data_IF_943488759214
#
_entry.id   IF_943488759214
#
_cell.length_a   1.000
_cell.length_b   1.000
_cell.length_c   1.000
_cell.angle_alpha   90.00
_cell.angle_beta   90.00
_cell.angle_gamma   90.00
#
_symmetry.space_group_name_H-M   'P 1'
#
loop_
_entity.id
_entity.type
_entity.pdbx_description
1 polymer ?
#
# COMPACT_ATOMS: atom_id res chain seq x y z
N UNK A 1 -10.93 7.77 27.06
CA UNK A 1 -11.61 8.07 26.37
C UNK A 1 -12.84 6.54 26.40
N UNK A 2 -13.45 6.74 27.29
CA UNK A 2 -14.14 5.53 27.53
C UNK A 2 -15.61 5.01 27.09
N UNK A 3 -15.67 3.87 26.41
CA UNK A 3 -16.73 3.40 25.91
C UNK A 3 -17.06 4.09 24.55
N UNK A 4 -15.96 3.94 23.65
CA UNK A 4 -16.08 4.01 22.05
C UNK A 4 -15.54 2.86 21.39
N UNK A 5 -16.26 2.46 20.39
CA UNK A 5 -16.26 1.30 19.69
C UNK A 5 -15.33 1.70 18.33
N UNK A 6 -14.39 1.19 17.92
CA UNK A 6 -13.60 1.82 16.98
C UNK A 6 -13.91 1.08 15.35
N UNK A 7 -14.98 1.80 14.21
CA UNK A 7 -14.96 1.18 13.28
C UNK A 7 -14.60 1.65 12.07
N UNK A 8 -13.73 0.86 11.16
CA UNK A 8 -13.06 0.64 10.09
C UNK A 8 -13.90 1.60 8.70
N UNK A 9 -13.89 2.64 7.64
CA UNK A 9 -14.41 2.91 6.56
C UNK A 9 -13.37 3.08 5.76
N UNK A 10 -13.31 2.72 5.14
CA UNK A 10 -11.98 2.63 3.76
C UNK A 10 -10.62 3.11 4.61
N UNK A 11 -10.15 3.99 4.37
CA UNK A 11 -8.73 5.21 4.98
C UNK A 11 -9.27 5.55 6.42
N UNK A 12 -10.24 5.69 7.45
CA UNK A 12 -10.82 6.16 8.08
C UNK A 12 -10.96 5.33 9.12
N UNK A 13 -10.43 5.23 10.27
CA UNK A 13 -11.37 4.83 11.21
C UNK A 13 -12.24 5.90 12.26
N UNK A 14 -13.65 5.81 12.51
CA UNK A 14 -14.61 6.19 13.18
C UNK A 14 -14.19 5.93 14.59
N UNK A 15 -14.40 6.38 15.55
CA UNK A 15 -14.97 6.48 16.94
C UNK A 15 -16.47 6.48 17.01
N UNK A 16 -17.28 5.56 17.60
CA UNK A 16 -18.36 5.51 17.98
C UNK A 16 -18.88 5.36 18.70
N UNK A 17 -19.83 6.64 19.94
CA UNK A 17 -20.99 6.34 21.01
C UNK A 17 -21.45 6.03 20.48
N UNK A 18 -22.66 4.82 21.15
CA UNK A 18 -23.55 4.71 20.92
C UNK A 18 -24.11 3.82 19.68
N UNK A 19 -23.08 3.24 18.87
CA UNK A 19 -23.26 3.19 17.57
C UNK A 19 -23.21 4.71 16.31
N UNK A 20 -23.24 6.16 17.20
CA UNK A 20 -23.22 7.21 16.31
C UNK A 20 -21.33 7.78 16.31
N UNK A 21 -20.90 8.24 15.58
CA UNK A 21 -19.44 8.37 15.02
C UNK A 21 -19.08 10.31 15.50
N UNK A 22 -18.57 9.84 16.41
CA UNK A 22 -17.94 11.14 17.23
C UNK A 22 -16.69 12.09 16.77
N UNK A 23 -15.55 10.52 16.49
CA UNK A 23 -14.15 11.31 15.90
C UNK A 23 -14.22 10.20 14.58
N UNK A 24 -13.10 10.94 13.57
CA UNK A 24 -12.84 10.32 12.25
C UNK A 24 -11.12 10.62 12.65
N UNK A 25 -10.44 9.66 12.23
CA UNK A 25 -8.89 10.04 12.20
C UNK A 25 -8.41 8.90 11.08
N UNK A 26 -7.59 9.59 10.11
CA UNK A 26 -7.00 8.67 8.83
C UNK A 26 -5.92 7.46 9.23
N UNK A 27 -6.23 6.26 8.83
CA UNK A 27 -5.63 5.10 9.04
C UNK A 27 -3.61 5.19 9.51
N UNK A 28 -3.32 4.93 10.65
CA UNK A 28 -1.82 5.81 10.71
C UNK A 28 -1.94 6.65 11.73
N UNK A 29 -2.95 7.82 11.36
CA UNK A 29 -2.83 8.91 12.04
C UNK A 29 -2.80 9.04 13.88
N UNK A 30 -2.22 9.53 14.68
CA UNK A 30 -2.46 9.82 15.80
C UNK A 30 -3.21 10.52 16.85
N UNK A 31 -3.60 11.14 15.83
CA UNK A 31 -4.71 12.41 15.76
C UNK A 31 -6.16 11.80 15.21
N UNK A 32 -6.99 12.36 16.37
CA UNK A 32 -8.50 11.89 16.33
C UNK A 32 -9.13 13.83 15.80
N UNK A 33 -10.10 13.94 14.51
CA UNK A 33 -10.90 15.21 14.59
C UNK A 33 -12.23 14.73 15.21
N UNK A 34 -13.10 15.87 15.19
CA UNK A 34 -14.47 15.26 15.67
C UNK A 34 -14.78 15.03 14.08
N UNK A 35 -15.48 14.22 14.17
CA UNK A 35 -16.66 13.69 13.27
C UNK A 35 -17.45 14.63 12.88
N UNK A 36 -17.56 15.07 11.67
CA UNK A 36 -18.44 16.67 11.39
C UNK A 36 -19.30 15.98 10.24
N UNK A 37 -20.77 16.09 10.63
CA UNK A 37 -21.74 15.74 9.25
C UNK A 37 -21.90 16.16 8.83
N UNK A 38 -20.97 17.25 8.47
CA UNK A 38 -21.05 18.29 7.13
C UNK A 38 -20.06 17.49 5.79
N UNK A 39 -18.96 16.19 6.47
CA UNK A 39 -18.41 16.06 6.21
C UNK A 39 -18.69 14.71 4.89
N UNK A 40 -20.02 14.59 4.91
CA UNK A 40 -20.42 13.57 3.42
C UNK A 40 -20.13 14.65 3.03
N UNK A 41 -19.54 14.42 1.85
CA UNK A 41 -19.58 14.84 0.50
C UNK A 41 -20.86 14.50 0.12
N UNK A 42 -21.39 15.61 -0.54
CA UNK A 42 -22.71 15.52 -1.20
C UNK A 42 -22.42 14.11 -2.27
N UNK A 43 -23.21 13.48 -2.65
CA UNK A 43 -22.89 12.15 -3.73
C UNK A 43 -22.58 13.62 -4.93
N UNK A 44 -21.64 14.17 -5.27
CA UNK A 44 -20.97 14.16 -6.62
C UNK A 44 -20.00 12.98 -7.15
N UNK A 45 -21.10 12.21 -7.94
CA UNK A 45 -21.46 11.14 -8.75
C UNK A 45 -19.63 10.72 -9.24
N UNK A 46 -18.64 11.17 -8.87
CA UNK A 46 -17.75 10.39 -8.77
C UNK A 46 -16.92 10.60 -7.73
N UNK A 47 -16.38 10.00 -6.87
CA UNK A 47 -15.51 9.78 -5.57
C UNK A 47 -14.13 9.30 -6.64
N UNK A 48 -12.61 9.87 -6.37
CA UNK A 48 -12.04 9.47 -6.94
C UNK A 48 -11.62 8.26 -6.50
N UNK A 49 -11.01 7.34 -7.17
CA UNK A 49 -9.85 6.03 -7.08
C UNK A 49 -9.24 6.76 -6.46
N UNK A 50 -8.86 5.92 -5.52
CA UNK A 50 -7.17 5.92 -4.39
C UNK A 50 -6.21 5.38 -4.70
N UNK A 51 -5.15 5.10 -4.86
CA UNK A 51 -4.01 4.23 -4.62
C UNK A 51 -3.33 3.77 -3.94
N UNK A 52 -3.86 3.06 -2.78
CA UNK A 52 -2.95 2.53 -1.64
C UNK A 52 -1.65 1.82 -1.44
N UNK A 53 -0.10 1.66 -1.07
CA UNK A 53 0.73 0.63 -0.69
C UNK A 53 -0.49 -0.23 0.34
N UNK A 54 -0.86 -1.25 0.69
CA UNK A 54 -1.34 -2.07 1.52
C UNK A 54 -0.37 -2.95 2.16
N UNK A 55 0.19 -3.20 3.11
CA UNK A 55 0.99 -4.02 4.50
C UNK A 55 0.11 -5.00 5.06
N UNK A 56 0.34 -6.17 5.02
CA UNK A 56 0.16 -7.26 5.40
C UNK A 56 0.98 -7.98 6.18
N UNK A 57 0.45 -8.59 7.63
CA UNK A 57 1.23 -8.99 8.59
C UNK A 57 1.11 -10.90 7.83
N UNK A 58 2.67 -10.89 7.74
CA UNK A 58 2.92 -12.42 7.60
C UNK A 58 3.62 -13.61 8.55
N UNK A 59 3.40 -14.75 8.64
CA UNK A 59 3.63 -15.49 9.90
C UNK A 59 5.35 -15.40 9.64
N UNK A 60 5.96 -14.79 11.24
CA UNK A 60 7.18 -15.01 10.62
C UNK A 60 8.26 -14.36 9.27
N UNK A 61 7.43 -13.24 8.47
CA UNK A 61 8.27 -13.06 7.45
C UNK A 61 7.93 -11.48 7.68
N UNK A 62 8.19 -10.85 6.52
CA UNK A 62 8.37 -9.29 6.30
C UNK A 62 7.24 -9.09 6.03
N UNK A 63 6.25 -7.87 5.96
CA UNK A 63 4.97 -7.64 5.52
C UNK A 63 4.57 -7.99 3.93
N UNK A 64 3.67 -8.76 3.53
CA UNK A 64 3.65 -8.70 2.16
C UNK A 64 2.97 -7.44 1.64
N UNK A 65 3.32 -6.68 0.61
CA UNK A 65 3.20 -5.62 -0.01
C UNK A 65 2.24 -5.73 -1.05
N UNK A 66 1.06 -4.82 -1.57
CA UNK A 66 0.27 -4.57 -2.64
C UNK A 66 -0.11 -3.60 -2.11
N UNK A 67 -0.45 -3.19 -4.17
CA UNK A 67 -1.08 -2.10 -4.29
C UNK A 67 -2.54 -2.17 -4.44
N UNK A 68 -3.57 -1.27 -3.78
CA UNK A 68 -4.81 -1.43 -3.51
C UNK A 68 -5.45 -0.53 -4.20
N UNK A 69 -6.35 -0.48 -5.55
CA UNK A 69 -7.02 0.58 -6.48
C UNK A 69 -8.95 0.64 -5.68
N UNK A 70 -9.30 1.45 -4.88
CA UNK A 70 -10.50 1.35 -4.45
C UNK A 70 -11.31 2.66 -4.74
N UNK A 71 -12.18 2.99 -4.40
CA UNK A 71 -12.84 3.91 -3.85
C UNK A 71 -12.86 3.92 -2.68
N UNK A 72 -13.24 5.25 -1.46
CA UNK A 72 -13.06 5.25 -0.34
C UNK A 72 -14.19 4.56 0.08
N UNK A 73 -14.11 2.88 0.82
CA UNK A 73 -15.05 2.23 1.50
C UNK A 73 -15.63 1.27 0.68
N UNK A 74 -14.78 1.33 -0.61
CA UNK A 74 -15.30 0.51 -1.31
C UNK A 74 -14.30 -1.20 -1.72
N UNK A 75 -15.10 -1.92 -1.94
CA UNK A 75 -13.98 -2.79 -2.86
C UNK A 75 -13.09 -2.48 -3.51
N UNK A 76 -12.50 -3.59 -3.83
CA UNK A 76 -10.99 -2.55 -4.89
C UNK A 76 -10.81 -3.92 -5.53
N UNK A 77 -9.63 -3.44 -6.42
CA UNK A 77 -8.41 -4.17 -7.09
C UNK A 77 -7.26 -4.34 -6.55
N UNK A 78 -6.66 -5.57 -6.34
CA UNK A 78 -5.37 -5.63 -5.32
C UNK A 78 -4.45 -6.09 -6.43
N UNK A 79 -3.35 -5.33 -6.31
CA UNK A 79 -2.04 -5.74 -7.43
C UNK A 79 -0.72 -6.37 -6.41
N UNK A 80 -0.85 -7.60 -6.87
CA UNK A 80 0.14 -7.78 -6.05
C UNK A 80 1.33 -9.00 -6.86
N UNK A 81 2.24 -9.94 -6.39
CA UNK A 81 3.11 -10.73 -6.88
C UNK A 81 3.24 -11.70 -5.49
N UNK A 82 2.97 -13.08 -5.30
CA UNK A 82 2.57 -14.29 -4.61
C UNK A 82 3.42 -15.67 -4.71
N UNK A 83 3.99 -15.84 -3.82
CA UNK A 83 4.73 -16.85 -4.19
C UNK A 83 5.83 -16.73 -3.20
N UNK A 84 6.93 -17.76 -3.54
CA UNK A 84 8.40 -17.34 -2.66
C UNK A 84 9.61 -16.83 -3.50
N UNK A 85 10.36 -16.55 -2.30
CA UNK A 85 11.42 -15.45 -3.43
C UNK A 85 12.14 -16.02 -4.60
N UNK A 86 12.37 -17.10 -5.34
CA UNK A 86 12.87 -17.74 -6.03
C UNK A 86 11.87 -17.72 -7.56
N UNK A 87 10.37 -17.54 -6.48
CA UNK A 87 9.36 -17.65 -7.80
C UNK A 87 8.22 -17.42 -7.61
N UNK A 88 8.21 -16.12 -7.82
CA UNK A 88 6.90 -15.12 -7.56
C UNK A 88 6.21 -15.08 -9.17
N UNK A 89 4.72 -15.02 -8.83
CA UNK A 89 3.79 -14.78 -9.75
C UNK A 89 2.82 -13.87 -9.26
N UNK A 90 2.49 -13.16 -10.65
CA UNK A 90 0.94 -12.26 -10.28
C UNK A 90 0.34 -12.44 -10.00
N UNK A 91 -0.65 -12.28 -8.75
CA UNK A 91 -2.03 -12.92 -8.12
C UNK A 91 -3.03 -12.02 -7.68
N UNK A 92 -3.24 -10.80 -8.91
CA UNK A 92 -4.00 -10.11 -8.87
C UNK A 92 -5.12 -10.72 -8.56
N UNK A 93 -6.31 -9.47 -6.95
CA UNK A 93 -7.78 -9.92 -6.96
C UNK A 93 -8.65 -8.52 -7.03
N UNK A 94 -9.59 -9.09 -7.63
CA UNK A 94 -10.74 -7.85 -7.93
C UNK A 94 -11.82 -8.34 -6.86
N UNK A 95 -12.40 -6.94 -6.73
CA UNK A 95 -13.53 -7.27 -5.49
C UNK A 95 -13.40 -7.91 -4.13
N UNK A 96 -12.32 -7.18 -3.53
CA UNK A 96 -11.74 -7.34 -2.54
C UNK A 96 -11.98 -6.31 -1.42
N UNK A 97 -12.32 -6.44 -0.05
CA UNK A 97 -12.35 -5.50 0.73
C UNK A 97 -11.16 -6.45 1.92
N UNK A 98 -9.86 -5.58 1.44
CA UNK A 98 -8.70 -5.67 2.02
C UNK A 98 -8.30 -5.25 3.43
N UNK A 99 -9.17 -4.05 4.01
CA UNK A 99 -9.24 -3.47 5.39
C UNK A 99 -9.86 -4.32 6.56
N UNK A 100 -10.08 -5.55 6.18
CA UNK A 100 -11.45 -5.96 7.23
C UNK A 100 -10.48 -7.57 7.39
N UNK A 101 -9.27 -8.02 6.69
CA UNK A 101 -8.56 -8.72 6.66
C UNK A 101 -7.68 -9.08 8.16
N UNK A 102 -7.72 -10.25 8.33
CA UNK A 102 -7.05 -9.80 9.66
C UNK A 102 -5.88 -10.30 9.46
N UNK A 103 -5.44 -10.24 8.84
CA UNK A 103 -3.73 -10.57 8.10
C UNK A 103 -3.64 -8.50 7.96
N UNK A 104 -3.99 -7.70 7.82
CA UNK A 104 -4.40 -6.23 7.45
C UNK A 104 -3.41 -5.08 8.76
N UNK A 105 -1.76 -4.84 8.31
CA UNK A 105 -1.45 -3.93 9.12
C UNK A 105 -1.72 -2.56 8.88
N UNK A 106 -1.41 -1.87 7.93
CA UNK A 106 -1.63 -0.71 7.35
C UNK A 106 -1.86 -0.60 5.95
N UNK A 107 -1.97 0.97 5.71
CA UNK A 107 -2.41 1.24 4.18
C UNK A 107 -1.65 2.93 4.28
N UNK A 108 -0.48 2.83 3.45
CA UNK A 108 -0.11 3.98 2.73
C UNK A 108 -0.89 4.84 1.37
N UNK A 109 -1.57 5.94 1.25
CA UNK A 109 -2.23 6.49 0.39
C UNK A 109 -1.01 6.97 -0.53
N UNK A 110 -0.90 6.50 -1.83
CA UNK A 110 -0.01 7.39 -2.67
C UNK A 110 -0.61 8.35 -3.77
N UNK A 111 -1.49 7.97 -3.77
CA UNK A 111 -2.19 9.01 -5.02
C UNK A 111 -4.08 8.92 -5.01
N UNK A 112 -4.47 9.90 -5.49
CA UNK A 112 -5.50 9.62 -6.26
C UNK A 112 -5.71 9.68 -8.07
N UNK A 113 -6.95 8.90 -8.24
CA UNK A 113 -6.63 8.32 -9.29
C UNK A 113 -8.22 8.89 -10.09
N UNK A 114 -8.01 9.52 -11.35
CA UNK A 114 -9.27 9.32 -12.18
C UNK A 114 -9.18 7.55 -13.10
N UNK A 115 -9.96 7.65 -13.83
CA UNK A 115 -10.03 5.75 -14.63
C UNK A 115 -8.86 6.12 -15.86
N UNK A 116 -7.65 6.54 -15.95
CA UNK A 116 -6.61 6.71 -17.02
C UNK A 116 -5.47 6.74 -16.21
N UNK A 117 -5.53 7.21 -15.14
CA UNK A 117 -4.42 6.77 -14.17
C UNK A 117 -4.71 5.57 -13.78
N UNK A 118 -5.76 4.91 -12.96
CA UNK A 118 -6.33 3.74 -12.58
C UNK A 118 -5.61 2.67 -13.83
N UNK A 119 -6.27 2.57 -15.29
CA UNK A 119 -5.70 1.93 -16.20
C UNK A 119 -4.51 2.01 -16.30
N UNK A 120 -3.43 2.74 -16.00
CA UNK A 120 -2.05 3.27 -15.80
C UNK A 120 -1.51 2.58 -15.12
N UNK A 121 -1.97 2.42 -13.75
CA UNK A 121 -1.83 1.40 -12.60
C UNK A 121 -1.61 -0.34 -12.66
N UNK A 122 -2.74 -0.40 -13.56
CA UNK A 122 -2.73 -1.64 -14.19
C UNK A 122 -1.83 -2.22 -15.02
N UNK A 123 -2.22 -1.28 -16.04
CA UNK A 123 -0.57 -1.36 -17.00
C UNK A 123 0.46 -1.90 -16.71
N UNK A 124 1.18 -1.12 -15.67
CA UNK A 124 2.33 -0.81 -14.86
C UNK A 124 2.62 -2.36 -13.80
N UNK A 125 1.25 -2.27 -13.01
CA UNK A 125 1.62 -3.68 -12.16
C UNK A 125 1.62 -4.96 -12.89
N UNK A 126 0.83 -4.98 -14.36
CA UNK A 126 0.88 -6.36 -15.42
C UNK A 126 2.59 -6.26 -15.81
N UNK A 127 2.97 -5.26 -16.45
CA UNK A 127 4.29 -4.66 -16.96
C UNK A 127 5.72 -5.33 -16.46
N UNK A 128 5.66 -5.27 -15.15
CA UNK A 128 6.72 -5.16 -14.13
C UNK A 128 7.13 -6.72 -13.82
N UNK A 129 7.83 -7.42 -14.01
CA UNK A 129 8.37 -8.72 -14.27
C UNK A 129 8.09 -8.89 -12.47
N UNK A 130 7.42 -9.98 -12.20
CA UNK A 130 7.50 -10.53 -10.73
C UNK A 130 8.78 -11.11 -10.49
N UNK A 131 9.63 -11.09 -9.24
CA UNK A 131 10.39 -11.30 -8.42
C UNK A 131 10.74 -12.96 -9.18
N UNK A 132 12.17 -13.28 -9.72
CA UNK A 132 12.25 -14.76 -10.14
C UNK A 132 13.88 -14.82 -9.33
N UNK A 133 14.41 -16.21 -9.49
CA UNK A 133 15.92 -16.01 -9.27
C UNK A 133 16.25 -17.51 -9.41
N UNK A 134 17.26 -18.37 -10.03
CA UNK A 134 16.97 -19.54 -10.28
C UNK A 134 17.72 -20.00 -9.24
N UNK A 135 17.93 -19.91 -8.15
CA UNK A 135 18.76 -20.40 -6.77
C UNK A 135 18.04 -19.68 -5.58
N UNK A 136 18.19 -19.88 -5.03
CA UNK A 136 17.88 -19.18 -3.13
C UNK A 136 18.97 -18.10 -3.22
N UNK A 137 20.09 -18.77 -3.34
CA UNK A 137 21.84 -17.99 -3.46
C UNK A 137 21.47 -16.39 -4.24
N UNK A 138 21.00 -16.56 -5.51
CA UNK A 138 20.45 -15.66 -5.96
C UNK A 138 19.60 -14.42 -5.98
N UNK A 139 18.87 -14.76 -4.76
CA UNK A 139 17.26 -14.24 -4.48
C UNK A 139 17.75 -12.46 -4.01
N UNK A 140 17.49 -11.70 -5.21
CA UNK A 140 17.91 -10.49 -5.22
C UNK A 140 16.41 -8.97 -4.73
N UNK A 141 15.10 -10.21 -4.53
CA UNK A 141 13.94 -9.32 -5.40
C UNK A 141 12.72 -10.16 -4.07
N UNK A 142 12.05 -9.06 -4.09
CA UNK A 142 11.05 -9.90 -2.87
C UNK A 142 9.62 -8.68 -3.84
N UNK A 143 8.28 -8.93 -2.90
CA UNK A 143 7.36 -8.18 -3.38
C UNK A 143 7.67 -7.14 -3.72
N UNK A 144 7.77 -6.55 -1.82
CA UNK A 144 8.36 -5.78 -2.06
C UNK A 144 9.53 -3.87 -2.79
N UNK A 145 10.19 -5.69 -3.65
CA UNK A 145 11.26 -4.04 -4.42
C UNK A 145 10.56 -4.79 -5.87
N UNK A 146 9.42 -5.52 -6.02
CA UNK A 146 8.10 -5.74 -7.38
C UNK A 146 7.31 -4.24 -7.20
N UNK A 147 6.90 -4.12 -6.07
CA UNK A 147 6.30 -2.83 -5.52
C UNK A 147 6.74 -1.37 -5.59
N UNK A 148 7.94 -1.32 -5.36
CA UNK A 148 9.20 -0.20 -5.44
C UNK A 148 9.01 -0.39 -7.23
N UNK A 149 9.66 -0.99 -7.66
CA UNK A 149 9.43 -0.67 -9.36
C UNK A 149 8.13 -0.12 -10.24
N UNK A 150 6.89 -0.99 -9.77
CA UNK A 150 5.89 -0.38 -10.53
C UNK A 150 5.74 1.20 -9.79
N UNK A 151 6.03 1.37 -8.46
CA UNK A 151 5.77 3.33 -8.15
C UNK A 151 6.63 3.80 -8.85
N UNK A 152 7.65 3.85 -8.92
CA UNK A 152 8.55 3.78 -9.63
C UNK A 152 8.60 4.25 -10.98
N UNK A 153 7.83 3.41 -11.71
CA UNK A 153 6.98 3.87 -13.57
C UNK A 153 5.95 5.23 -12.89
N UNK A 154 5.18 4.81 -11.92
CA UNK A 154 4.00 5.48 -11.97
C UNK A 154 4.25 6.98 -11.33
N UNK A 155 5.63 7.32 -10.82
CA UNK A 155 6.03 8.39 -10.40
C UNK A 155 6.71 9.03 -11.91
N UNK A 156 7.47 8.04 -12.87
CA UNK A 156 7.26 8.77 -13.96
C UNK A 156 6.91 9.21 -14.72
N UNK A 157 5.37 8.59 -15.15
CA UNK A 157 4.03 8.83 -15.10
C UNK A 157 3.36 10.00 -14.68
N UNK A 158 4.10 10.68 -13.93
CA UNK A 158 3.07 11.72 -13.10
C UNK A 158 2.17 11.38 -12.03
N UNK A 159 1.90 10.08 -11.60
CA UNK A 159 0.47 9.30 -10.96
C UNK A 159 1.28 9.60 -9.52
N UNK A 160 2.43 9.21 -9.04
CA UNK A 160 2.52 9.30 -7.55
C UNK A 160 3.72 10.26 -7.19
N UNK A 161 3.59 10.93 -6.92
CA UNK A 161 4.80 12.05 -6.34
C UNK A 161 5.69 11.41 -5.68
N UNK A 162 6.91 12.07 -6.64
CA UNK A 162 8.36 11.51 -5.86
C UNK A 162 8.75 11.46 -4.65
N UNK A 163 8.06 11.68 -4.35
CA UNK A 163 8.68 11.64 -2.41
C UNK A 163 8.53 10.10 -2.00
N UNK A 164 7.89 9.14 -2.55
CA UNK A 164 7.52 8.27 -2.51
C UNK A 164 8.51 7.01 -2.67
N UNK A 165 9.59 7.37 -3.97
CA UNK A 165 10.82 6.48 -3.80
C UNK A 165 11.21 7.03 -2.44
N UNK A 166 11.82 7.72 -1.76
CA UNK A 166 12.38 7.84 -0.49
C UNK A 166 11.14 7.19 1.01
N UNK A 167 9.94 7.41 0.83
CA UNK A 167 9.60 7.07 1.35
C UNK A 167 8.95 5.38 1.57
N UNK A 168 9.09 4.94 0.09
CA UNK A 168 8.68 3.50 0.50
C UNK A 168 10.32 2.83 0.67
N UNK A 169 10.97 3.28 0.58
CA UNK A 169 12.45 2.34 0.99
C UNK A 169 12.71 2.72 2.77
N UNK A 170 12.10 3.65 2.89
CA UNK A 170 12.08 3.57 4.64
C UNK A 170 10.92 2.91 5.29
N UNK A 171 10.04 2.14 4.28
CA UNK A 171 9.02 1.11 4.94
C UNK A 171 9.87 -0.20 4.47
N UNK A 172 11.04 -0.52 3.83
CA UNK A 172 10.78 -1.63 3.71
C UNK A 172 11.56 -2.48 5.07
N UNK A 173 11.19 -3.53 5.23
CA UNK A 173 11.34 -4.52 6.27
C UNK A 173 11.72 -6.03 5.92
N UNK A 174 12.23 -6.47 4.67
CA UNK A 174 12.23 -7.26 4.23
C UNK A 174 14.18 -7.35 4.72
N UNK A 175 14.48 -9.09 5.62
CA UNK A 175 15.64 -8.76 5.89
C UNK A 175 16.61 -9.21 4.62
N UNK A 176 16.06 -9.67 3.30
CA UNK A 176 16.59 -9.71 2.21
C UNK A 176 17.03 -8.03 1.90
N UNK A 177 16.60 -7.18 1.64
CA UNK A 177 16.53 -6.10 1.31
C UNK A 177 17.13 -5.20 1.51
N UNK A 178 17.60 -5.15 3.11
CA UNK A 178 18.29 -4.41 4.13
C UNK A 178 19.34 -4.69 4.16
N UNK A 179 19.67 -6.25 4.17
CA UNK A 179 20.86 -6.62 3.85
C UNK A 179 21.35 -6.34 2.60
N UNK A 180 21.20 -6.16 1.36
CA UNK A 180 21.63 -5.79 -0.05
C UNK A 180 21.63 -4.64 0.32
N UNK A 181 21.14 -3.03 0.88
CA UNK A 181 21.20 -2.17 0.66
C UNK A 181 22.03 -1.77 2.05
N UNK A 182 22.48 -2.42 3.02
CA UNK A 182 24.23 -2.31 3.75
C UNK A 182 24.84 -2.77 2.64
N UNK A 183 24.90 -3.67 2.00
CA UNK A 183 26.49 -3.64 1.30
C UNK A 183 26.74 -2.81 0.16
N UNK A 184 25.86 -2.53 -0.36
CA UNK A 184 25.72 -1.29 -1.62
C UNK A 184 26.58 -0.16 -0.77
N UNK A 185 25.57 0.49 0.33
CA UNK A 185 26.70 1.39 2.05
C UNK A 185 27.93 1.06 1.69
N UNK A 186 28.39 -0.10 2.32
CA UNK A 186 29.71 -0.62 2.40
C UNK A 186 30.14 -0.36 1.05
N UNK A 187 29.98 -0.78 -0.40
CA UNK A 187 30.42 -0.33 -1.30
C UNK A 187 30.59 0.30 -2.27
N UNK A 188 30.10 1.77 -1.67
CA UNK A 188 29.79 3.28 -2.13
C UNK A 188 30.36 3.90 -1.10
N UNK A 189 31.62 3.79 -1.12
CA UNK A 189 32.23 5.11 0.26
C UNK A 189 31.82 6.34 -0.16
N UNK A 190 31.43 6.99 0.65
CA UNK A 190 31.05 8.64 0.26
C UNK A 190 32.31 9.31 -0.23
N UNK A 191 32.20 9.61 -1.51
CA UNK A 191 33.01 10.56 -1.96
C UNK A 191 32.87 11.52 -1.31
N UNK A 192 33.82 12.31 -0.35
CA UNK A 192 34.42 13.72 0.48
C UNK A 192 34.60 14.19 -0.27
#
# INVERSE_FOLDING_TARGET
MDNCTIKRIGLRELALKDNTPIYTRKLGSQTWEPYATSDHPQPTDTRPLLLGLVREFQPNEAHHWSLFVAEEGKNGTLYQVTGDHTYMVHDHKKDVNMLCLNSFADIHQLAELDVLKAQMVEYWANQEPASRAESQAQVRDTCQSWIIRVVRRLIAEGIVEWRWDRALKDLIDSPLLLRLRERERRLSPSVV
#
